data_IF_388632079891
#
_entry.id   IF_388632079891
#
_cell.length_a   1.000
_cell.length_b   1.000
_cell.length_c   1.000
_cell.angle_alpha   90.00
_cell.angle_beta   90.00
_cell.angle_gamma   90.00
#
_symmetry.space_group_name_H-M   'P 1'
#
loop_
_entity.id
_entity.type
_entity.pdbx_description
1 polymer ?
#
# COMPACT_ATOMS: atom_id res chain seq x y z
N UNK A 1 6.97 -6.64 12.49
CA UNK A 1 6.57 -7.77 12.78
C UNK A 1 7.62 -8.56 12.28
N UNK A 2 8.38 -9.52 12.86
CA UNK A 2 9.39 -10.50 11.99
C UNK A 2 8.66 -11.75 10.82
N UNK A 3 9.20 -11.76 9.86
CA UNK A 3 8.45 -12.44 9.22
C UNK A 3 9.37 -13.96 8.80
N UNK A 4 9.88 -14.43 10.07
CA UNK A 4 10.52 -15.43 10.52
C UNK A 4 9.38 -16.90 9.65
N UNK A 5 8.08 -16.95 10.56
CA UNK A 5 7.52 -18.01 10.07
C UNK A 5 7.26 -18.33 8.79
N UNK A 6 6.78 -17.13 8.22
CA UNK A 6 6.80 -17.36 6.69
C UNK A 6 8.39 -17.28 5.97
N UNK A 7 8.91 -16.97 5.87
CA UNK A 7 10.37 -17.14 5.67
C UNK A 7 11.04 -18.75 6.40
N UNK A 8 11.03 -19.02 7.11
CA UNK A 8 11.22 -20.48 7.74
C UNK A 8 10.45 -21.87 6.60
N UNK A 9 9.20 -21.60 6.70
CA UNK A 9 8.57 -22.09 5.65
C UNK A 9 8.95 -22.37 3.89
N UNK A 10 9.45 -20.89 3.50
CA UNK A 10 9.18 -20.53 2.08
C UNK A 10 10.65 -20.75 1.77
N UNK A 11 11.85 -21.34 2.68
CA UNK A 11 13.25 -21.29 2.32
C UNK A 11 12.81 -23.04 2.09
N UNK A 12 12.61 -23.55 3.14
CA UNK A 12 12.32 -25.02 3.04
C UNK A 12 12.04 -25.54 2.33
N UNK A 13 10.92 -25.08 1.87
CA UNK A 13 10.54 -25.71 0.44
C UNK A 13 10.86 -25.25 -1.10
N UNK A 14 11.35 -24.28 -0.73
CA UNK A 14 12.50 -23.92 -1.98
C UNK A 14 13.58 -24.74 -1.82
N UNK A 15 14.26 -25.43 -0.96
CA UNK A 15 15.66 -26.30 -0.63
C UNK A 15 14.93 -27.60 -0.68
N UNK A 16 13.48 -28.26 -1.05
CA UNK A 16 13.36 -28.94 -1.42
C UNK A 16 12.99 -30.07 -0.47
N UNK A 17 13.17 -29.10 1.33
CA UNK A 17 13.15 -30.36 2.41
C UNK A 17 11.66 -30.41 3.13
N UNK A 18 11.73 -31.20 3.72
CA UNK A 18 10.70 -32.25 4.69
C UNK A 18 11.41 -31.38 5.96
N UNK A 19 10.04 -31.08 6.95
CA UNK A 19 9.94 -30.99 8.71
C UNK A 19 10.99 -31.78 8.73
N UNK A 20 10.76 -32.81 8.81
CA UNK A 20 11.64 -34.12 9.23
C UNK A 20 13.33 -33.18 8.98
N UNK A 21 13.27 -33.28 7.54
CA UNK A 21 15.21 -33.26 7.51
C UNK A 21 15.39 -31.63 7.95
N UNK A 22 15.03 -30.99 8.09
CA UNK A 22 15.13 -29.73 9.39
C UNK A 22 15.48 -29.87 10.66
N UNK A 23 14.66 -30.52 11.24
CA UNK A 23 14.59 -31.48 12.55
C UNK A 23 15.32 -31.96 13.00
N UNK A 24 16.02 -33.00 11.87
CA UNK A 24 17.13 -33.64 11.71
C UNK A 24 18.49 -33.40 12.19
N UNK A 25 18.15 -32.20 11.18
CA UNK A 25 19.61 -31.08 10.99
C UNK A 25 20.07 -30.85 12.54
N UNK A 26 18.46 -30.37 13.00
CA UNK A 26 18.82 -29.19 14.40
C UNK A 26 18.65 -29.72 15.66
N UNK A 27 18.94 -31.30 15.69
CA UNK A 27 18.79 -32.11 16.60
C UNK A 27 17.23 -31.87 17.19
N UNK A 28 15.98 -31.83 16.53
CA UNK A 28 14.72 -31.31 17.17
C UNK A 28 13.54 -32.06 16.70
N UNK A 29 12.54 -32.12 17.21
CA UNK A 29 11.37 -32.37 16.91
C UNK A 29 10.59 -32.19 15.20
N UNK A 30 10.31 -32.99 14.64
CA UNK A 30 9.20 -31.98 13.36
C UNK A 30 8.52 -30.68 14.12
N UNK A 31 7.88 -31.58 15.07
CA UNK A 31 6.84 -30.42 15.70
C UNK A 31 7.00 -29.42 15.88
N UNK A 32 8.49 -29.35 16.82
CA UNK A 32 9.37 -28.11 16.34
C UNK A 32 9.31 -26.71 15.74
N UNK A 33 9.61 -27.29 14.30
CA UNK A 33 9.73 -27.29 13.09
C UNK A 33 8.41 -26.81 12.95
N UNK A 34 7.24 -27.16 12.60
CA UNK A 34 5.61 -26.51 12.49
C UNK A 34 5.46 -25.75 13.33
N UNK A 35 5.29 -26.08 14.77
CA UNK A 35 5.19 -24.48 15.17
C UNK A 35 5.71 -23.27 14.83
N UNK A 36 7.14 -23.29 14.32
CA UNK A 36 8.00 -21.98 14.13
C UNK A 36 7.00 -21.56 12.98
N UNK A 37 6.83 -22.55 12.13
CA UNK A 37 6.21 -22.13 10.62
C UNK A 37 4.75 -21.44 10.70
N UNK A 38 3.93 -22.28 11.73
CA UNK A 38 2.70 -21.99 11.29
C UNK A 38 2.80 -20.32 13.33
N UNK A 39 3.94 -19.72 13.38
CA UNK A 39 4.11 -18.74 14.09
C UNK A 39 3.73 -18.92 15.64
N UNK A 40 3.36 -20.38 15.79
CA UNK A 40 3.15 -20.49 17.59
C UNK A 40 3.89 -20.08 18.09
N UNK A 41 5.37 -20.52 17.88
CA UNK A 41 6.49 -20.17 18.85
C UNK A 41 7.65 -19.53 17.44
N UNK A 42 8.51 -19.00 18.66
CA UNK A 42 10.06 -18.69 17.51
C UNK A 42 11.22 -19.57 18.10
N UNK A 43 12.08 -20.17 17.11
CA UNK A 43 13.37 -20.97 17.21
C UNK A 43 13.64 -19.81 18.17
N UNK A 44 14.96 -20.63 19.39
CA UNK A 44 15.53 -19.80 19.78
C UNK A 44 16.88 -19.38 19.05
N UNK A 45 17.53 -18.10 19.17
CA UNK A 45 18.21 -17.33 18.39
C UNK A 45 19.41 -18.19 17.67
N UNK A 46 20.02 -18.95 18.87
CA UNK A 46 21.00 -19.70 18.61
C UNK A 46 20.82 -20.83 17.80
N UNK A 47 19.49 -21.31 16.90
CA UNK A 47 19.43 -22.03 15.78
C UNK A 47 19.49 -21.09 14.98
N UNK A 48 19.49 -19.63 14.87
CA UNK A 48 18.97 -19.12 13.57
C UNK A 48 20.40 -19.19 12.62
N UNK A 49 21.27 -19.32 12.92
CA UNK A 49 22.59 -19.70 12.29
C UNK A 49 22.70 -21.03 11.35
N UNK A 50 22.29 -21.85 11.59
CA UNK A 50 22.27 -23.76 11.31
C UNK A 50 20.92 -23.25 10.37
N UNK A 51 19.75 -22.64 10.36
CA UNK A 51 18.70 -22.60 9.92
C UNK A 51 19.12 -21.93 8.19
N UNK A 52 19.80 -20.67 8.99
CA UNK A 52 20.19 -19.90 7.06
C UNK A 52 21.48 -20.55 6.56
N UNK A 53 22.39 -21.49 7.41
CA UNK A 53 23.37 -22.58 7.03
C UNK A 53 22.21 -23.54 6.04
N UNK A 54 21.23 -24.39 6.51
CA UNK A 54 20.72 -25.17 5.34
C UNK A 54 19.63 -24.65 4.56
N UNK A 55 19.32 -23.85 5.02
CA UNK A 55 18.75 -23.18 3.75
C UNK A 55 19.59 -22.06 2.87
N UNK A 56 21.36 -22.44 2.85
CA UNK A 56 21.59 -21.40 1.92
C UNK A 56 20.91 -20.18 1.69
N UNK A 57 20.82 -19.11 2.94
CA UNK A 57 20.91 -17.75 3.40
C UNK A 57 20.72 -17.14 4.21
N UNK A 58 20.83 -15.79 4.36
CA UNK A 58 21.54 -14.96 5.37
C UNK A 58 20.14 -14.55 6.75
N UNK A 59 20.85 -14.65 7.91
CA UNK A 59 19.87 -14.53 8.88
C UNK A 59 19.13 -13.34 8.98
N UNK A 60 19.99 -12.28 7.98
CA UNK A 60 18.70 -10.90 7.63
C UNK A 60 17.81 -11.67 7.01
N UNK A 61 17.86 -12.11 5.74
CA UNK A 61 16.67 -12.54 4.69
C UNK A 61 15.60 -13.80 5.66
N UNK A 62 16.30 -14.58 6.69
CA UNK A 62 15.49 -15.80 7.12
C UNK A 62 14.74 -14.97 8.26
N UNK A 63 14.92 -13.85 9.08
CA UNK A 63 13.85 -12.90 9.78
C UNK A 63 13.36 -11.57 8.66
N UNK A 64 13.76 -11.64 7.31
CA UNK A 64 12.81 -10.67 6.96
C UNK A 64 12.96 -9.27 7.17
N UNK A 65 14.47 -8.92 7.31
CA UNK A 65 15.51 -7.49 7.01
C UNK A 65 14.86 -6.72 6.01
N UNK A 66 15.25 -7.19 5.01
CA UNK A 66 15.41 -6.53 3.38
C UNK A 66 13.65 -6.22 3.24
N UNK A 67 12.07 -7.05 3.29
CA UNK A 67 11.15 -6.58 3.85
C UNK A 67 10.84 -5.34 4.73
N UNK A 68 11.38 -5.31 6.02
CA UNK A 68 11.58 -4.66 6.99
C UNK A 68 12.03 -3.38 6.82
N UNK A 69 12.93 -3.17 6.04
CA UNK A 69 13.95 -2.32 5.40
C UNK A 69 13.29 -1.48 4.81
N UNK A 70 12.74 -1.91 3.50
CA UNK A 70 11.77 -1.35 2.37
C UNK A 70 10.29 -0.86 3.01
N UNK A 71 9.81 -1.40 4.27
CA UNK A 71 8.60 -1.00 4.73
C UNK A 71 8.70 0.64 5.22
N UNK A 72 9.87 0.51 6.34
CA UNK A 72 10.56 2.00 6.90
C UNK A 72 10.72 2.75 5.77
N UNK A 73 11.48 2.65 4.31
CA UNK A 73 11.90 3.22 3.70
C UNK A 73 10.27 3.63 3.14
N UNK A 74 9.16 3.00 2.35
CA UNK A 74 8.01 3.31 2.07
C UNK A 74 7.22 4.77 3.48
N UNK A 75 7.05 4.19 4.28
CA UNK A 75 6.66 4.36 5.40
C UNK A 75 7.45 6.18 5.41
N UNK A 76 8.76 6.31 6.02
CA UNK A 76 9.63 7.94 5.70
C UNK A 76 9.30 8.46 4.26
N UNK A 77 8.64 7.94 2.94
CA UNK A 77 8.66 8.73 1.89
C UNK A 77 6.90 9.17 2.32
N UNK A 78 6.28 8.30 2.35
CA UNK A 78 4.93 9.16 2.56
C UNK A 78 4.69 10.49 4.13
N UNK A 79 6.01 9.93 5.25
CA UNK A 79 5.90 10.54 5.93
C UNK A 79 6.55 12.22 6.04
N UNK A 80 7.11 12.37 4.87
CA UNK A 80 7.92 12.91 4.29
C UNK A 80 7.04 14.03 3.47
N UNK A 81 6.11 13.54 2.68
CA UNK A 81 5.38 13.53 1.89
C UNK A 81 4.60 14.52 2.26
N UNK A 82 4.10 14.12 3.58
CA UNK A 82 3.02 14.66 4.46
C UNK A 82 2.91 15.53 4.93
N UNK A 83 4.22 15.88 5.29
CA UNK A 83 4.95 17.29 6.39
C UNK A 83 4.76 18.15 5.04
N UNK A 84 5.43 17.53 3.55
CA UNK A 84 5.14 19.14 2.90
C UNK A 84 4.04 19.24 2.69
N UNK A 85 3.40 18.23 2.39
CA UNK A 85 1.45 18.62 1.98
C UNK A 85 0.73 19.33 3.19
N UNK A 86 0.97 19.24 4.72
CA UNK A 86 0.76 20.12 5.43
C UNK A 86 0.98 21.19 5.78
N UNK A 87 2.16 21.70 5.28
CA UNK A 87 3.05 23.04 5.15
C UNK A 87 2.04 23.36 3.47
N UNK A 88 1.87 23.38 2.87
CA UNK A 88 0.88 23.58 1.87
C UNK A 88 2.17 23.73 0.70
N UNK A 89 3.35 23.38 0.77
CA UNK A 89 4.45 22.87 -0.14
C UNK A 89 4.27 21.06 -0.89
N UNK A 90 3.20 21.56 -1.91
CA UNK A 90 2.74 20.54 -2.89
C UNK A 90 3.97 20.38 -3.84
N UNK A 91 4.56 21.43 -4.20
CA UNK A 91 5.99 21.29 -4.81
C UNK A 91 6.81 20.04 -4.27
N UNK A 92 7.15 20.47 -3.26
CA UNK A 92 8.38 19.25 -2.42
C UNK A 92 7.80 17.83 -2.54
N UNK A 93 6.85 18.07 -1.74
CA UNK A 93 5.75 16.41 -1.90
C UNK A 93 5.41 15.68 -3.03
N UNK A 94 5.22 16.33 -4.57
CA UNK A 94 5.44 16.06 -5.73
C UNK A 94 6.98 15.32 -5.84
N UNK A 95 7.73 16.45 -5.74
CA UNK A 95 9.72 15.69 -6.20
C UNK A 95 9.48 14.77 -5.15
N UNK A 96 9.35 14.33 -3.99
CA UNK A 96 9.81 12.93 -3.39
C UNK A 96 8.76 11.62 -3.71
N UNK A 97 7.69 12.07 -4.20
CA UNK A 97 7.10 10.78 -4.57
C UNK A 97 7.04 10.66 -6.24
N UNK A 98 7.99 11.38 -6.94
CA UNK A 98 8.67 11.03 -8.06
C UNK A 98 10.17 10.54 -8.05
N UNK A 99 10.44 10.78 -6.90
CA UNK A 99 11.54 10.35 -6.83
C UNK A 99 11.71 9.03 -6.23
N UNK A 100 10.56 8.62 -5.77
CA UNK A 100 10.57 7.12 -4.88
C UNK A 100 9.73 6.28 -6.04
N UNK A 101 8.86 7.01 -7.21
CA UNK A 101 8.38 6.35 -8.59
C UNK A 101 9.58 5.35 -9.55
N UNK A 102 10.56 6.53 -9.45
CA UNK A 102 11.94 5.60 -9.55
C UNK A 102 12.60 4.39 -9.33
N UNK A 103 12.01 4.53 -7.77
CA UNK A 103 12.79 3.15 -6.84
C UNK A 103 11.40 2.47 -7.17
N UNK A 104 10.40 2.37 -6.93
CA UNK A 104 9.35 1.62 -6.99
C UNK A 104 8.14 2.20 -8.14
N UNK A 105 8.25 1.98 -9.11
CA UNK A 105 7.82 2.43 -10.38
C UNK A 105 6.08 1.85 -10.32
N UNK A 106 5.67 0.68 -10.12
CA UNK A 106 4.22 0.45 -10.49
C UNK A 106 4.30 -0.44 -8.67
N UNK A 107 4.09 0.96 -7.17
CA UNK A 107 3.77 0.85 -6.33
C UNK A 107 2.66 1.82 -6.08
N UNK A 108 1.13 1.05 -5.59
CA UNK A 108 0.14 1.69 -6.03
C UNK A 108 0.04 2.86 -4.73
N UNK A 109 0.82 2.64 -3.85
CA UNK A 109 0.48 3.68 -2.61
C UNK A 109 1.21 4.91 -3.18
N UNK A 110 2.48 4.64 -4.00
CA UNK A 110 3.35 5.74 -4.24
C UNK A 110 2.51 6.29 -5.86
N UNK A 111 2.04 6.01 -6.28
CA UNK A 111 1.14 6.50 -7.44
C UNK A 111 -0.16 6.88 -6.54
N UNK A 112 -1.02 6.58 -5.80
CA UNK A 112 -2.02 7.46 -5.38
C UNK A 112 -1.59 8.99 -4.60
N UNK A 113 -0.31 8.48 -4.06
CA UNK A 113 0.13 9.36 -3.49
C UNK A 113 0.85 11.03 -4.42
N UNK A 114 1.55 10.32 -5.31
CA UNK A 114 1.79 11.50 -6.31
C UNK A 114 0.47 12.42 -6.99
N UNK A 115 -0.40 11.23 -7.16
CA UNK A 115 -1.82 11.92 -8.06
C UNK A 115 -2.61 12.64 -6.89
N UNK A 116 -2.62 12.32 -5.93
CA UNK A 116 -3.75 13.16 -4.80
C UNK A 116 -2.47 14.52 -4.59
N UNK A 117 -1.44 14.63 -4.45
CA UNK A 117 -0.42 15.75 -4.62
C UNK A 117 -0.84 16.51 -5.59
N UNK A 118 -0.64 15.65 -7.26
CA UNK A 118 -1.19 16.69 -8.45
C UNK A 118 -2.48 17.17 -8.34
N UNK A 119 -3.42 16.35 -8.07
CA UNK A 119 -4.99 17.01 -7.79
C UNK A 119 -4.79 18.07 -6.84
N UNK A 120 -4.07 18.30 -5.90
CA UNK A 120 -3.95 19.44 -5.03
C UNK A 120 -3.90 20.50 -5.29
N UNK A 121 -2.89 20.20 -6.45
CA UNK A 121 -1.66 21.20 -7.70
C UNK A 121 -2.70 21.52 -8.57
N UNK A 122 -4.19 21.23 -8.95
CA UNK A 122 -5.06 21.33 -10.08
C UNK A 122 -4.38 20.65 -11.59
N UNK A 123 -3.38 19.59 -11.34
CA UNK A 123 -2.77 19.36 -12.16
C UNK A 123 -3.84 17.87 -12.48
N UNK A 124 -4.95 17.90 -12.87
CA UNK A 124 -6.30 17.13 -12.77
C UNK A 124 -5.52 15.82 -13.96
N UNK A 125 -5.42 16.22 -15.37
CA UNK A 125 -5.20 14.66 -16.09
C UNK A 125 -4.03 14.34 -16.07
N UNK A 126 -3.43 14.97 -15.00
CA UNK A 126 -2.14 13.48 -14.97
C UNK A 126 -2.61 12.78 -14.15
N UNK A 127 -3.04 13.84 -12.40
CA UNK A 127 -3.76 12.77 -11.79
C UNK A 127 -4.46 11.60 -11.89
N UNK A 128 -5.41 12.19 -12.93
CA UNK A 128 -6.39 11.07 -13.58
C UNK A 128 -5.46 9.86 -14.27
N UNK A 129 -4.66 9.99 -15.03
CA UNK A 129 -3.85 8.84 -15.53
C UNK A 129 -2.82 8.43 -14.92
N UNK A 130 -2.34 8.94 -13.82
CA UNK A 130 -1.81 8.06 -13.01
C UNK A 130 -2.95 7.23 -11.81
N UNK A 131 -4.22 7.28 -11.50
CA UNK A 131 -4.80 6.51 -10.59
C UNK A 131 -5.80 5.79 -12.00
N UNK A 132 -5.91 5.93 -12.79
CA UNK A 132 -6.47 4.85 -13.73
C UNK A 132 -4.94 3.76 -14.29
N UNK A 133 -3.74 4.32 -13.80
CA UNK A 133 -2.68 2.97 -14.39
C UNK A 133 -2.53 2.31 -12.72
N UNK A 134 -2.29 2.75 -11.67
CA UNK A 134 -2.82 2.65 -9.87
C UNK A 134 -3.76 1.73 -9.43
N UNK A 135 -5.13 1.91 -10.24
CA UNK A 135 -5.82 0.91 -9.53
C UNK A 135 -6.30 -0.28 -10.13
N UNK A 136 -6.04 -0.79 -11.40
CA UNK A 136 -5.70 -2.13 -11.45
C UNK A 136 -5.03 -3.32 -11.25
N UNK A 137 -3.19 -2.15 -10.96
CA UNK A 137 -2.14 -3.01 -9.93
C UNK A 137 -2.49 -2.68 -8.63
N UNK A 138 -3.50 -2.32 -7.84
CA UNK A 138 -3.71 -2.30 -6.01
C UNK A 138 -4.63 -3.60 -5.73
N UNK A 139 -4.00 -4.24 -4.75
CA UNK A 139 -4.23 -5.36 -4.30
C UNK A 139 -5.21 -4.99 -2.81
N UNK A 140 -4.94 -3.34 -2.33
CA UNK A 140 -5.53 -3.18 -1.82
C UNK A 140 -6.72 -2.66 -1.21
N UNK A 141 -8.10 -3.08 -1.16
CA UNK A 141 -9.27 -2.16 -0.94
C UNK A 141 -9.58 -1.43 -0.80
N UNK A 142 -8.83 -0.61 -0.01
CA UNK A 142 -8.98 0.86 0.53
C UNK A 142 -8.23 1.73 -0.54
N UNK A 143 -6.94 1.39 -0.95
CA UNK A 143 -6.73 2.11 -1.69
C UNK A 143 -7.10 2.15 -2.99
N UNK A 144 -8.04 0.70 -3.28
CA UNK A 144 -8.74 1.09 -4.76
C UNK A 144 -9.90 2.17 -4.27
N UNK A 145 -10.54 2.02 -3.34
CA UNK A 145 -11.57 2.94 -2.70
C UNK A 145 -11.22 3.84 -2.64
N UNK A 146 -10.29 4.57 -2.36
CA UNK A 146 -9.46 5.64 -2.38
C UNK A 146 -9.53 6.63 -3.41
N UNK A 147 -8.80 5.95 -4.72
CA UNK A 147 -8.50 5.82 -6.31
C UNK A 147 -9.72 6.11 -6.38
N UNK A 148 -10.72 5.25 -6.55
CA UNK A 148 -11.79 5.38 -7.73
C UNK A 148 -12.58 6.56 -7.04
N UNK A 149 -13.01 6.99 -5.34
CA UNK A 149 -13.35 8.07 -5.01
C UNK A 149 -12.63 9.80 -5.08
N UNK A 150 -11.70 9.59 -5.15
CA UNK A 150 -10.82 10.48 -5.94
C UNK A 150 -11.08 10.90 -7.37
N UNK A 151 -10.98 9.95 -8.36
CA UNK A 151 -11.50 9.27 -9.35
C UNK A 151 -12.38 10.17 -9.86
N UNK A 152 -13.50 9.97 -9.54
CA UNK A 152 -14.69 10.38 -9.50
C UNK A 152 -14.86 12.06 -9.32
N UNK A 153 -13.95 13.02 -8.09
CA UNK A 153 -14.41 13.98 -8.02
C UNK A 153 -13.41 14.44 -9.62
N UNK A 154 -12.19 13.98 -9.68
CA UNK A 154 -11.39 14.50 -10.93
C UNK A 154 -12.08 14.55 -12.05
N UNK A 155 -12.95 13.39 -12.51
CA UNK A 155 -13.39 13.38 -13.25
C UNK A 155 -15.01 14.64 -13.34
N UNK A 156 -15.12 14.67 -12.82
CA UNK A 156 -16.07 15.92 -12.57
C UNK A 156 -15.79 17.01 -12.79
N UNK A 157 -14.36 17.33 -12.54
CA UNK A 157 -13.77 18.49 -12.36
C UNK A 157 -13.37 18.79 -13.77
N UNK A 158 -12.90 17.92 -14.57
CA UNK A 158 -12.81 17.44 -16.20
C UNK A 158 -13.93 17.77 -17.05
N UNK A 159 -15.51 17.68 -16.75
CA UNK A 159 -16.30 17.31 -16.95
C UNK A 159 -16.82 16.31 -17.84
N UNK A 160 -15.90 15.47 -16.81
CA UNK A 160 -15.95 13.30 -17.73
C UNK A 160 -17.52 12.99 -16.68
N UNK A 161 -18.65 13.57 -16.71
CA UNK A 161 -19.50 13.18 -15.81
C UNK A 161 -20.19 11.88 -16.18
N UNK A 162 -19.88 10.89 -17.41
CA UNK A 162 -20.34 9.93 -17.29
C UNK A 162 -19.40 9.47 -17.20
N UNK A 163 -18.21 8.87 -17.04
CA UNK A 163 -17.06 8.34 -16.23
C UNK A 163 -17.21 8.64 -14.78
N UNK A 164 -17.33 9.65 -14.31
CA UNK A 164 -17.74 9.47 -13.00
C UNK A 164 -19.01 8.87 -12.36
N UNK A 165 -19.91 8.86 -13.21
CA UNK A 165 -20.86 7.65 -12.67
C UNK A 165 -21.30 6.81 -12.56
N UNK A 166 -20.06 6.26 -14.08
CA UNK A 166 -19.73 4.76 -14.18
C UNK A 166 -18.77 4.44 -13.29
N UNK A 167 -17.89 4.91 -12.51
CA UNK A 167 -16.93 4.90 -11.19
C UNK A 167 -17.88 4.89 -10.01
N UNK A 168 -18.40 5.77 -9.56
CA UNK A 168 -19.30 5.33 -8.28
C UNK A 168 -19.89 4.43 -8.26
N UNK A 169 -20.85 3.51 -9.36
CA UNK A 169 -21.62 2.48 -9.58
C UNK A 169 -20.36 1.15 -8.80
N UNK A 170 -19.27 1.26 -9.13
CA UNK A 170 -18.28 0.46 -8.71
C UNK A 170 -17.74 0.37 -7.25
N UNK A 171 -17.84 1.66 -6.45
CA UNK A 171 -17.88 2.13 -4.73
C UNK A 171 -18.50 0.94 -4.25
N UNK A 172 -17.84 0.50 -2.87
CA UNK A 172 -18.77 -0.24 -1.81
C UNK A 172 -20.01 0.25 -1.49
N UNK A 173 -20.70 -0.50 -0.97
CA UNK A 173 -22.23 0.09 -0.06
C UNK A 173 -21.31 0.44 1.64
N UNK A 174 -20.91 1.37 1.78
CA UNK A 174 -20.41 1.63 2.77
C UNK A 174 -21.22 3.41 3.37
N UNK A 175 -21.67 4.07 4.55
CA UNK A 175 -21.89 5.19 4.89
C UNK A 175 -21.16 6.34 3.95
N UNK A 176 -20.14 5.92 3.41
CA UNK A 176 -18.93 7.44 3.22
C UNK A 176 -18.34 6.98 1.61
N UNK A 177 -19.35 5.72 1.35
CA UNK A 177 -18.43 6.02 -0.63
C UNK A 177 -19.80 6.18 -1.58
N UNK A 178 -20.47 5.18 -1.87
CA UNK A 178 -21.28 5.27 -3.21
C UNK A 178 -22.47 5.93 -2.31
N UNK A 179 -23.26 5.72 -1.55
CA UNK A 179 -24.25 6.77 -0.76
C UNK A 179 -24.11 8.21 -0.78
N UNK A 180 -22.60 8.66 -0.58
CA UNK A 180 -22.18 10.14 -0.66
C UNK A 180 -21.88 10.56 -1.70
N UNK A 181 -20.74 9.98 -2.77
CA UNK A 181 -20.38 10.27 -3.89
C UNK A 181 -21.37 10.68 -5.09
N UNK A 182 -22.23 9.53 -5.12
CA UNK A 182 -23.25 9.21 -6.34
C UNK A 182 -24.49 10.55 -6.53
N UNK A 183 -25.36 10.71 -5.32
CA UNK A 183 -25.89 12.17 -5.21
C UNK A 183 -25.09 13.53 -5.35
N UNK A 184 -24.01 13.44 -4.70
CA UNK A 184 -23.13 14.50 -5.39
C UNK A 184 -22.95 14.91 -6.89
N UNK A 185 -22.37 13.75 -7.42
CA UNK A 185 -22.49 13.76 -9.15
C UNK A 185 -23.55 14.37 -9.65
N UNK A 186 -25.04 13.86 -9.12
CA UNK A 186 -25.85 13.91 -9.59
C UNK A 186 -26.70 15.56 -9.34
N UNK A 187 -25.92 16.22 -8.30
CA UNK A 187 -26.17 17.68 -8.26
C UNK A 187 -25.83 18.50 -8.63
N UNK A 188 -24.91 18.45 -9.25
CA UNK A 188 -23.93 19.21 -9.90
C UNK A 188 -22.82 20.12 -9.06
N UNK A 189 -21.87 19.46 -8.66
CA UNK A 189 -20.81 20.53 -7.86
C UNK A 189 -20.14 21.66 -8.68
N UNK A 190 -19.40 22.74 -7.96
CA UNK A 190 -18.98 23.89 -8.33
C UNK A 190 -17.65 23.47 -7.70
N UNK A 191 -16.64 23.91 -8.99
CA UNK A 191 -15.07 23.66 -9.20
C UNK A 191 -14.43 23.92 -7.55
N UNK A 192 -14.56 25.00 -6.51
CA UNK A 192 -14.54 25.01 -4.96
C UNK A 192 -15.12 23.55 -4.42
N UNK A 193 -15.95 22.82 -4.35
CA UNK A 193 -16.85 22.02 -3.47
C UNK A 193 -15.88 21.20 -4.02
N UNK A 194 -16.03 20.70 -5.70
CA UNK A 194 -15.14 19.44 -5.96
C UNK A 194 -13.47 19.62 -5.11
N UNK A 195 -13.30 20.50 -5.43
CA UNK A 195 -11.59 20.59 -4.92
C UNK A 195 -11.48 20.36 -2.89
N UNK A 196 -12.66 20.71 -2.58
CA UNK A 196 -12.50 20.72 -0.88
C UNK A 196 -13.46 18.95 -0.38
N UNK A 197 -13.86 18.21 -1.30
CA UNK A 197 -13.70 16.61 -1.30
C UNK A 197 -12.65 15.89 -1.76
N UNK A 198 -11.74 16.57 -2.72
CA UNK A 198 -10.53 16.33 -3.27
C UNK A 198 -10.13 16.07 -2.07
N UNK A 199 -9.74 17.44 -1.36
CA UNK A 199 -9.01 17.27 -0.23
C UNK A 199 -9.05 16.59 0.78
N UNK A 200 -10.35 16.84 1.31
CA UNK A 200 -11.34 15.87 2.15
C UNK A 200 -10.57 14.53 2.31
N UNK A 201 -10.64 13.47 1.01
CA UNK A 201 -10.23 12.45 0.91
C UNK A 201 -8.83 12.03 1.11
N UNK A 202 -7.94 13.29 0.48
CA UNK A 202 -6.88 13.02 0.37
C UNK A 202 -6.09 13.04 1.70
N UNK A 203 -6.31 14.46 2.59
CA UNK A 203 -5.41 14.98 3.43
C UNK A 203 -6.31 14.90 4.65
N UNK A 204 -7.53 14.61 5.05
CA UNK A 204 -8.67 13.99 6.56
C UNK A 204 -8.50 14.66 7.45
N UNK A 205 -9.12 14.90 8.02
CA UNK A 205 -8.70 15.47 9.34
C UNK A 205 -8.37 14.36 10.57
N UNK A 206 -7.79 13.27 10.29
CA UNK A 206 -7.44 12.80 11.29
C UNK A 206 -8.55 11.55 11.71
N UNK A 207 -9.79 11.92 11.58
CA UNK A 207 -11.35 11.67 12.08
C UNK A 207 -11.91 10.57 10.45
N UNK A 208 -10.84 10.02 9.97
CA UNK A 208 -11.16 9.34 8.73
C UNK A 208 -12.18 8.61 8.38
N UNK A 209 -12.17 9.19 7.04
CA UNK A 209 -13.50 8.40 6.11
C UNK A 209 -12.68 7.16 6.12
N UNK A 210 -11.86 6.85 6.37
CA UNK A 210 -10.62 5.20 6.13
C UNK A 210 -10.46 4.82 7.54
#
# INVERSE_FOLDING_TARGET
MFYLSENLKKYRIMKNLTQEDVAEYLGLTPQSISKWERGECYPDITFLPALANIFETSIDLLIGMDTIRAQETRYNIHKKASEFQRDGDYISAEKVYRDALLIYPNKPGMILGLAGVLALQNKSEEAIELMERGLPISINEKQKSTMRATLCFLYLKCGKVEKANALASELPHTRESREVIQPLIQMGLGESEINDHIRNILLGDGKSIW
#
